data_IF_305327930039
#
_entry.id   IF_305327930039
#
_cell.length_a   1.000
_cell.length_b   1.000
_cell.length_c   1.000
_cell.angle_alpha   90.00
_cell.angle_beta   90.00
_cell.angle_gamma   90.00
#
_symmetry.space_group_name_H-M   'P 1'
#
loop_
_entity.id
_entity.type
_entity.pdbx_description
1 polymer ?
#
# COMPACT_ATOMS: atom_id res chain seq x y z
N UNK A 1 24.71 52.35 -23.60
CA UNK A 1 25.14 50.78 -23.30
C UNK A 1 24.05 50.41 -22.23
N UNK A 2 23.30 49.55 -22.39
CA UNK A 2 22.15 49.42 -21.58
C UNK A 2 22.28 48.31 -20.74
N UNK A 3 22.34 47.59 -19.60
CA UNK A 3 23.05 46.80 -19.28
C UNK A 3 21.38 45.74 -18.56
N UNK A 4 20.94 45.14 -19.01
CA UNK A 4 20.05 44.07 -19.38
C UNK A 4 20.70 43.16 -18.07
N UNK A 5 19.46 42.99 -16.65
CA UNK A 5 19.71 42.57 -15.61
C UNK A 5 18.59 41.88 -15.95
N UNK A 6 19.35 40.26 -16.16
CA UNK A 6 18.39 38.71 -15.92
C UNK A 6 17.81 38.57 -14.51
N UNK A 7 16.94 38.81 -14.25
CA UNK A 7 16.36 38.26 -13.50
C UNK A 7 16.01 36.64 -13.34
N UNK A 8 16.95 35.78 -13.08
CA UNK A 8 16.68 34.52 -12.72
C UNK A 8 15.83 34.27 -11.70
N UNK A 9 14.44 34.60 -11.98
CA UNK A 9 12.84 33.72 -10.68
C UNK A 9 13.47 32.14 -11.02
N UNK A 10 13.84 31.77 -9.95
CA UNK A 10 13.93 30.84 -9.19
C UNK A 10 12.39 30.22 -8.59
N UNK A 11 11.60 30.01 -9.26
CA UNK A 11 10.43 29.27 -9.18
C UNK A 11 11.06 27.77 -8.03
N UNK A 12 11.31 28.02 -6.67
CA UNK A 12 11.36 27.11 -5.90
C UNK A 12 9.55 26.78 -5.60
N UNK A 13 9.00 25.42 -6.69
CA UNK A 13 7.86 24.44 -6.23
C UNK A 13 8.39 23.99 -5.30
N UNK A 14 7.77 24.52 -3.76
CA UNK A 14 7.26 23.79 -2.99
C UNK A 14 6.33 22.75 -3.02
N UNK A 15 7.22 21.33 -2.96
CA UNK A 15 6.13 20.15 -2.92
C UNK A 15 5.44 20.20 -1.73
N UNK A 16 4.18 20.71 -1.61
CA UNK A 16 3.22 20.64 -0.73
C UNK A 16 3.12 19.08 -0.22
N UNK A 17 4.11 17.84 -0.05
CA UNK A 17 4.00 17.21 0.76
C UNK A 17 1.82 16.87 1.34
N UNK A 18 0.86 16.49 0.40
CA UNK A 18 -0.23 16.68 0.96
C UNK A 18 -0.52 16.17 2.49
N UNK A 19 -0.91 17.04 2.97
CA UNK A 19 -0.84 16.52 4.58
C UNK A 19 -1.80 15.48 4.94
N UNK A 20 -2.26 14.29 5.11
CA UNK A 20 -3.37 12.82 5.20
C UNK A 20 -3.85 13.52 6.22
N UNK A 21 -5.33 13.98 5.80
CA UNK A 21 -6.34 14.16 6.22
C UNK A 21 -6.74 12.96 7.71
N UNK A 22 -6.54 13.29 8.44
CA UNK A 22 -6.92 12.33 9.72
C UNK A 22 -8.67 12.01 9.95
N UNK A 23 -9.40 11.38 10.16
CA UNK A 23 -10.63 10.88 10.57
C UNK A 23 -10.51 10.38 11.58
N UNK A 24 -11.71 10.87 12.32
CA UNK A 24 -12.16 10.10 13.93
C UNK A 24 -12.94 8.50 13.67
N UNK A 25 -12.64 7.70 14.61
CA UNK A 25 -13.46 6.10 14.27
C UNK A 25 -15.17 6.73 14.04
N UNK A 26 -15.97 7.48 14.76
CA UNK A 26 -17.14 8.27 15.11
C UNK A 26 -17.17 8.47 13.91
N UNK A 27 -16.54 9.46 12.63
CA UNK A 27 -17.00 10.09 11.88
C UNK A 27 -16.78 9.03 10.41
N UNK A 28 -15.85 8.10 10.83
CA UNK A 28 -15.89 6.73 9.94
C UNK A 28 -16.93 5.90 9.77
N UNK A 29 -17.35 5.72 10.90
CA UNK A 29 -18.52 4.45 11.14
C UNK A 29 -19.86 5.07 11.14
N UNK A 30 -19.62 6.37 11.31
CA UNK A 30 -21.15 7.10 11.07
C UNK A 30 -21.44 7.69 9.04
N UNK A 31 -19.92 7.77 8.59
CA UNK A 31 -19.85 7.73 6.87
C UNK A 31 -19.63 6.35 6.75
N UNK A 32 -19.60 4.99 6.90
CA UNK A 32 -20.01 3.66 6.32
C UNK A 32 -21.05 3.28 5.86
N UNK A 33 -20.77 2.75 4.17
CA UNK A 33 -22.15 2.26 3.81
C UNK A 33 -21.60 1.44 2.66
N UNK A 34 -22.63 1.03 1.77
CA UNK A 34 -22.05 0.08 0.87
C UNK A 34 -21.14 -0.23 -0.22
N UNK A 35 -20.97 1.39 -0.01
CA UNK A 35 -19.79 1.68 -1.24
C UNK A 35 -18.53 1.60 -0.38
N UNK A 36 -18.47 2.40 0.75
CA UNK A 36 -16.98 1.84 1.80
C UNK A 36 -17.19 0.51 1.83
N UNK A 37 -18.27 -0.29 2.25
CA UNK A 37 -18.03 -1.63 2.44
C UNK A 37 -17.31 -2.70 1.25
N UNK A 38 -17.42 -2.20 -0.02
CA UNK A 38 -17.16 -2.61 -0.94
C UNK A 38 -15.52 -2.26 -1.11
N UNK A 39 -15.13 -0.73 -1.28
CA UNK A 39 -13.89 -0.29 -1.06
C UNK A 39 -13.26 -0.64 0.18
N UNK A 40 -12.93 -1.57 1.00
CA UNK A 40 -12.16 -1.54 1.97
C UNK A 40 -11.55 -2.68 1.88
N UNK A 41 -11.98 -3.55 0.81
CA UNK A 41 -11.22 -4.92 0.61
C UNK A 41 -11.01 -4.86 -1.04
N UNK A 42 -9.88 -5.87 -1.16
CA UNK A 42 -9.06 -6.12 -2.73
C UNK A 42 -9.32 -7.58 -2.60
N UNK A 43 -9.11 -8.44 -3.12
CA UNK A 43 -8.64 -10.31 -4.10
C UNK A 43 -7.51 -9.57 -4.58
N UNK A 44 -7.25 -11.04 -4.53
CA UNK A 44 -5.33 -11.11 -5.01
C UNK A 44 -5.50 -11.06 -6.23
N UNK A 45 -6.29 -11.39 -7.56
CA UNK A 45 -5.84 -11.23 -8.69
C UNK A 45 -5.50 -9.28 -8.93
N UNK A 46 -6.83 -9.02 -8.18
CA UNK A 46 -6.65 -7.19 -8.47
C UNK A 46 -5.66 -6.53 -7.65
N UNK A 47 -4.81 -6.96 -6.90
CA UNK A 47 -3.93 -6.89 -5.76
C UNK A 47 -2.62 -6.84 -6.46
N UNK A 48 -2.30 -8.11 -6.74
CA UNK A 48 -1.25 -8.63 -7.38
C UNK A 48 -0.95 -7.53 -8.86
N UNK A 49 -2.00 -7.11 -9.43
CA UNK A 49 -1.56 -6.73 -10.81
C UNK A 49 -1.65 -5.01 -10.64
N UNK A 50 -2.16 -4.59 -9.60
CA UNK A 50 -1.53 -3.29 -8.79
C UNK A 50 -0.17 -3.33 -8.53
N UNK A 51 0.30 -4.07 -7.68
CA UNK A 51 1.68 -3.99 -7.15
C UNK A 51 2.90 -4.63 -8.84
N UNK A 52 2.33 -5.00 -9.92
CA UNK A 52 3.12 -4.99 -10.88
C UNK A 52 3.39 -3.94 -11.35
N UNK A 53 1.86 -2.95 -11.36
CA UNK A 53 2.20 -1.62 -11.94
C UNK A 53 2.68 -0.65 -11.38
N UNK A 54 3.29 -1.09 -9.60
CA UNK A 54 4.00 -0.03 -9.17
C UNK A 54 2.86 0.50 -8.38
N UNK A 55 1.42 0.44 -8.44
CA UNK A 55 0.53 1.31 -8.14
C UNK A 55 -0.29 1.19 -6.35
N UNK A 56 0.69 -0.25 -5.82
CA UNK A 56 0.75 -0.41 -4.60
C UNK A 56 1.17 -1.03 -3.99
N UNK A 57 1.62 -1.48 -2.87
CA UNK A 57 1.94 -2.04 -1.80
C UNK A 57 1.47 -3.21 -0.88
N UNK A 58 2.31 -4.09 -0.96
CA UNK A 58 1.79 -5.14 -0.29
C UNK A 58 2.05 -5.18 1.04
N UNK A 59 1.46 -4.95 2.39
CA UNK A 59 2.26 -5.15 3.79
C UNK A 59 1.74 -5.85 4.57
N UNK A 60 2.61 -6.48 4.57
CA UNK A 60 2.27 -8.01 5.57
C UNK A 60 2.55 -7.43 7.03
N UNK A 61 1.22 -7.29 8.14
CA UNK A 61 1.07 -7.10 9.49
C UNK A 61 1.49 -7.80 9.95
N UNK A 62 1.68 -9.31 9.99
CA UNK A 62 1.83 -10.78 10.77
C UNK A 62 3.18 -10.36 12.13
N UNK A 63 3.43 -10.79 12.92
CA UNK A 63 4.73 -10.58 13.81
C UNK A 63 5.42 -11.18 13.15
N UNK A 64 7.16 -10.70 13.58
CA UNK A 64 8.16 -10.62 12.49
C UNK A 64 8.56 -12.25 12.28
N UNK A 65 8.23 -13.40 13.20
CA UNK A 65 8.57 -14.62 13.41
C UNK A 65 7.51 -15.48 12.39
N UNK A 66 6.90 -14.76 12.44
CA UNK A 66 5.20 -15.52 11.34
C UNK A 66 5.75 -14.95 9.51
N UNK A 67 5.98 -13.85 9.62
CA UNK A 67 6.70 -13.44 8.00
C UNK A 67 8.73 -13.84 7.77
N UNK A 68 9.16 -14.22 8.91
CA UNK A 68 10.50 -14.73 8.59
C UNK A 68 10.38 -16.17 8.18
N UNK A 69 9.10 -16.89 8.85
CA UNK A 69 8.84 -18.42 8.23
C UNK A 69 8.61 -18.70 6.85
N UNK A 70 7.64 -17.54 6.44
CA UNK A 70 6.79 -17.72 5.01
C UNK A 70 6.52 -16.54 5.02
N UNK A 71 7.11 -16.00 3.59
CA UNK A 71 6.21 -14.45 3.13
C UNK A 71 6.14 -14.30 1.85
N UNK A 72 5.08 -13.81 1.66
CA UNK A 72 5.26 -12.86 -0.28
C UNK A 72 6.62 -12.40 -0.23
N UNK A 73 7.84 -12.15 -1.23
CA UNK A 73 8.76 -11.86 -1.44
C UNK A 73 9.23 -10.36 -2.26
N UNK A 74 7.99 -9.81 -2.20
CA UNK A 74 7.31 -8.28 -2.56
C UNK A 74 6.23 -7.58 -1.63
N UNK A 75 6.21 -8.48 -0.32
CA UNK A 75 5.66 -7.99 0.69
C UNK A 75 6.83 -7.04 1.47
N UNK A 76 6.34 -5.52 2.21
CA UNK A 76 6.66 -5.39 3.11
C UNK A 76 6.39 -5.44 5.04
N UNK A 77 6.80 -6.00 5.39
CA UNK A 77 6.28 -6.68 7.01
C UNK A 77 6.53 -5.41 7.91
N UNK A 78 5.16 -5.21 8.58
CA UNK A 78 5.23 -4.34 9.61
C UNK A 78 4.45 -4.63 10.22
N UNK A 79 4.37 -5.29 11.43
CA UNK A 79 3.33 -5.92 12.41
C UNK A 79 2.69 -4.97 12.72
N UNK A 80 1.50 -5.48 12.93
CA UNK A 80 0.12 -4.61 13.87
C UNK A 80 0.58 -3.43 14.61
N UNK A 81 1.34 -4.15 15.49
CA UNK A 81 1.67 -3.45 16.88
C UNK A 81 2.78 -2.21 16.78
N UNK A 82 3.53 -2.45 15.63
CA UNK A 82 4.47 -1.31 15.26
C UNK A 82 3.45 -0.62 14.04
N UNK A 83 3.13 -0.58 13.61
CA UNK A 83 2.06 0.15 12.34
C UNK A 83 2.06 1.60 12.72
N UNK A 84 1.78 2.06 14.51
CA UNK A 84 1.40 3.25 14.26
C UNK A 84 2.80 4.04 14.72
N UNK A 85 3.78 3.20 15.16
CA UNK A 85 4.85 4.19 14.96
C UNK A 85 5.93 3.79 13.59
N UNK A 86 5.96 3.17 12.83
CA UNK A 86 6.05 3.35 11.56
C UNK A 86 5.22 3.76 10.09
N UNK A 87 4.71 4.01 10.82
CA UNK A 87 3.41 5.28 9.46
C UNK A 87 4.41 5.89 8.20
N UNK A 88 5.26 7.18 8.79
CA UNK A 88 6.86 7.17 8.14
C UNK A 88 7.30 6.50 6.77
N UNK A 89 7.08 4.60 6.89
CA UNK A 89 7.80 4.57 6.05
C UNK A 89 6.58 3.88 5.05
N UNK A 90 5.22 4.07 5.18
CA UNK A 90 3.90 4.07 4.02
C UNK A 90 4.83 5.30 3.14
N UNK A 91 4.12 4.92 1.38
CA UNK A 91 4.31 5.79 0.39
C UNK A 91 2.16 6.25 0.54
N UNK A 92 2.39 7.76 0.21
CA UNK A 92 1.19 8.57 0.66
C UNK A 92 0.59 8.45 -0.63
N UNK A 93 1.13 8.34 -1.85
CA UNK A 93 0.69 8.57 -3.03
C UNK A 93 0.32 6.80 -3.98
N UNK A 94 0.53 5.76 -2.99
CA UNK A 94 0.26 4.42 -3.37
C UNK A 94 -0.93 3.82 -2.48
N UNK A 95 -1.99 2.69 -3.31
CA UNK A 95 -2.19 1.87 -2.66
C UNK A 95 -1.64 1.40 -1.48
N UNK A 96 -2.07 1.06 -0.10
CA UNK A 96 -1.30 0.46 0.86
C UNK A 96 -2.73 -1.01 1.16
N UNK A 97 -1.69 -1.89 0.66
CA UNK A 97 -2.90 -3.19 1.00
C UNK A 97 -2.50 -4.12 2.20
N UNK A 98 -3.17 -4.06 3.02
CA UNK A 98 -2.61 -4.97 4.07
C UNK A 98 -3.04 -6.21 4.67
N UNK A 99 -2.46 -7.29 4.68
CA UNK A 99 -2.20 -8.86 4.98
C UNK A 99 -1.73 -9.13 5.90
N UNK A 100 -2.64 -10.43 6.41
CA UNK A 100 -2.35 -11.39 7.25
C UNK A 100 -2.86 -12.88 6.55
N UNK A 101 -3.01 -14.03 7.69
CA UNK A 101 -2.88 -15.40 6.64
C UNK A 101 -4.81 -15.26 6.20
N UNK A 102 -5.52 -14.32 6.84
CA UNK A 102 -6.69 -14.33 6.24
C UNK A 102 -7.25 -12.86 6.00
N UNK A 103 -7.96 -12.25 6.87
CA UNK A 103 -8.18 -11.09 6.83
C UNK A 103 -8.75 -9.98 8.37
N UNK A 104 -8.67 -10.63 9.23
CA UNK A 104 -8.86 -10.48 10.36
C UNK A 104 -8.05 -9.33 11.05
N UNK A 105 -6.76 -9.58 11.32
CA UNK A 105 -5.73 -8.39 12.07
C UNK A 105 -5.95 -7.42 10.85
N UNK A 106 -5.49 -7.98 9.59
CA UNK A 106 -5.37 -7.21 7.90
C UNK A 106 -6.51 -5.97 7.80
N UNK A 107 -7.75 -6.57 8.44
CA UNK A 107 -8.62 -5.11 8.29
C UNK A 107 -8.96 -4.33 9.47
N UNK A 108 -7.87 -4.67 10.91
CA UNK A 108 -7.85 -3.92 11.70
C UNK A 108 -6.90 -2.91 11.11
N UNK A 109 -5.52 -3.40 10.56
CA UNK A 109 -4.77 -2.76 10.14
C UNK A 109 -5.36 -1.12 8.75
N UNK A 110 -6.08 -1.95 8.22
CA UNK A 110 -6.33 -1.38 7.30
C UNK A 110 -7.49 -0.23 8.02
N UNK A 111 -8.32 -0.06 8.74
CA UNK A 111 -9.30 1.16 9.73
C UNK A 111 -8.32 2.19 9.94
N UNK A 112 -7.26 1.51 10.86
CA UNK A 112 -5.89 2.43 11.43
C UNK A 112 -5.74 3.47 10.39
N UNK A 113 -5.16 2.63 9.15
CA UNK A 113 -4.75 3.34 7.98
C UNK A 113 -4.94 4.39 7.50
N UNK A 114 -6.81 4.28 7.13
CA UNK A 114 -7.38 4.87 6.59
C UNK A 114 -7.88 6.31 7.48
N UNK A 115 -8.22 6.17 8.70
CA UNK A 115 -8.10 6.94 9.93
C UNK A 115 -7.03 7.79 9.89
N UNK A 116 -6.12 7.24 9.24
CA UNK A 116 -4.54 8.25 9.24
C UNK A 116 -4.57 9.08 7.98
N UNK A 117 -5.39 8.91 7.16
CA UNK A 117 -5.51 9.81 5.74
C UNK A 117 -4.82 8.51 4.87
N UNK A 118 -4.48 7.29 4.83
CA UNK A 118 -4.02 6.44 3.94
C UNK A 118 -5.28 5.69 2.79
N UNK A 119 -4.22 5.53 1.66
CA UNK A 119 -5.75 4.94 0.82
C UNK A 119 -5.11 3.42 1.09
N UNK A 120 -6.24 3.00 1.28
CA UNK A 120 -6.16 1.56 2.13
C UNK A 120 -7.01 0.53 1.77
N UNK A 121 -6.71 -0.96 1.57
CA UNK A 121 -7.72 -1.50 1.42
C UNK A 121 -6.79 -3.27 2.28
N UNK A 122 -7.71 -3.97 2.85
CA UNK A 122 -7.35 -5.48 3.35
C UNK A 122 -7.72 -6.40 2.65
N UNK A 123 -6.31 -7.03 2.32
CA UNK A 123 -6.34 -8.24 1.16
C UNK A 123 -7.34 -9.72 1.65
N UNK A 124 -8.62 -9.47 0.88
CA UNK A 124 -9.80 -10.06 1.83
C UNK A 124 -10.01 -12.07 1.18
N UNK A 125 -8.87 -12.06 0.20
CA UNK A 125 -8.39 -13.70 0.26
C UNK A 125 -7.49 -14.12 1.65
N UNK A 126 -6.85 -13.46 1.96
CA UNK A 126 -5.31 -13.71 2.68
C UNK A 126 -4.07 -13.93 2.03
N UNK A 127 -3.30 -13.91 2.79
CA UNK A 127 -1.94 -14.77 2.06
C UNK A 127 -2.04 -15.93 1.94
N UNK A 128 -2.91 -16.75 2.76
CA UNK A 128 -2.55 -18.55 2.34
C UNK A 128 -3.33 -18.46 0.75
N UNK A 129 -4.38 -18.11 0.80
CA UNK A 129 -5.26 -18.17 -0.52
C UNK A 129 -4.09 -17.16 -2.02
N UNK A 130 -3.67 -15.93 -1.13
CA UNK A 130 -2.64 -16.13 -2.54
C UNK A 130 -1.40 -16.86 -2.43
N UNK A 131 -0.99 -17.43 -1.26
CA UNK A 131 0.01 -18.78 -1.88
C UNK A 131 -0.87 -19.33 -2.92
N UNK A 132 -1.62 -20.02 -2.44
CA UNK A 132 -2.22 -21.05 -3.28
C UNK A 132 -2.85 -20.61 -4.71
N UNK A 133 -2.92 -19.48 -5.00
CA UNK A 133 -3.53 -18.72 -6.22
C UNK A 133 -1.63 -18.54 -6.89
N UNK A 134 -0.40 -18.30 -6.76
CA UNK A 134 0.65 -18.04 -7.19
C UNK A 134 1.54 -19.36 -7.15
N UNK A 135 0.95 -20.52 -7.53
CA UNK A 135 1.98 -21.55 -7.80
C UNK A 135 1.53 -21.91 -9.65
N UNK A 136 2.82 -22.70 -9.90
CA UNK A 136 2.82 -22.68 -11.33
C UNK A 136 3.15 -21.74 -11.61
N UNK A 137 2.54 -21.71 -13.30
CA UNK A 137 2.17 -20.77 -14.53
C UNK A 137 1.91 -19.31 -13.56
N UNK A 138 0.97 -19.12 -13.11
CA UNK A 138 1.13 -17.99 -12.03
C UNK A 138 1.83 -17.32 -11.19
N UNK A 139 2.58 -18.00 -10.55
CA UNK A 139 3.95 -17.44 -10.07
C UNK A 139 4.67 -16.62 -11.32
N UNK A 140 5.37 -17.85 -11.82
CA UNK A 140 5.85 -17.28 -13.30
C UNK A 140 5.38 -16.43 -13.45
N UNK A 141 4.86 -15.89 -13.94
CA UNK A 141 4.14 -15.01 -14.66
C UNK A 141 4.33 -13.75 -13.88
N UNK A 142 3.37 -13.55 -12.64
CA UNK A 142 3.40 -12.61 -12.06
C UNK A 142 5.00 -11.98 -11.48
N UNK A 143 5.89 -13.10 -11.33
CA UNK A 143 7.52 -12.58 -11.15
C UNK A 143 8.11 -12.35 -12.55
N UNK A 144 8.14 -12.59 -13.67
CA UNK A 144 8.38 -12.07 -14.63
C UNK A 144 7.70 -10.61 -15.17
N UNK A 145 6.64 -10.25 -14.93
CA UNK A 145 6.21 -9.07 -15.04
C UNK A 145 6.81 -8.01 -13.81
N UNK A 146 6.56 -8.08 -12.90
CA UNK A 146 7.01 -7.63 -11.44
C UNK A 146 8.55 -7.31 -11.58
N UNK A 147 9.20 -8.10 -12.06
CA UNK A 147 10.47 -8.00 -12.63
C UNK A 147 10.88 -6.96 -13.67
N UNK A 148 10.07 -7.15 -14.33
CA UNK A 148 10.02 -6.27 -15.73
C UNK A 148 9.79 -4.80 -15.03
N UNK A 149 8.84 -4.53 -14.18
CA UNK A 149 8.49 -3.19 -13.89
C UNK A 149 9.19 -2.40 -13.11
N UNK A 150 9.87 -3.54 -11.65
CA UNK A 150 10.69 -2.55 -11.10
C UNK A 150 12.28 -2.28 -11.72
N UNK A 151 12.46 -3.30 -12.96
CA UNK A 151 13.62 -2.48 -13.97
C UNK A 151 13.25 -1.18 -14.56
N UNK A 152 12.06 -0.80 -15.28
CA UNK A 152 11.47 -0.15 -15.95
C UNK A 152 11.46 1.67 -14.44
N UNK A 153 11.01 1.24 -13.68
CA UNK A 153 10.75 2.00 -12.76
C UNK A 153 12.03 2.83 -12.18
N UNK A 154 13.40 1.92 -12.46
CA UNK A 154 15.00 2.70 -11.43
C UNK A 154 15.30 3.53 -12.79
N UNK A 155 15.05 3.66 -13.83
CA UNK A 155 15.61 4.40 -15.15
C UNK A 155 15.08 5.66 -15.08
#
# INVERSE_FOLDING_TARGET
MKKVILIVLVMAALIHAAELKKVSIEEYLSSFDYQERENMKIKTPDMLALVEEGKAILVDIRFREEFEVWHMNFAKNIPLNELPKRLGELPKDKLIITACPHYDRSSIARLFLTMNGYNAKYLNDGLLKTAEFLRGDNAKEFLDEYNKSQMSNKK
#
